data_IF_848102273183
#
_entry.id   IF_848102273183
#
_cell.length_a   1.000
_cell.length_b   1.000
_cell.length_c   1.000
_cell.angle_alpha   90.00
_cell.angle_beta   90.00
_cell.angle_gamma   90.00
#
_symmetry.space_group_name_H-M   'P 1'
#
loop_
_entity.id
_entity.type
_entity.pdbx_description
1 polymer ?
#
# COMPACT_ATOMS: atom_id res chain seq x y z
N UNK A 1 -13.92 4.87 4.32
CA UNK A 1 -13.98 3.51 5.44
C UNK A 1 -14.41 3.55 6.42
N UNK A 2 -15.01 2.64 7.06
CA UNK A 2 -16.02 2.63 8.38
C UNK A 2 -14.91 1.95 9.49
N UNK A 3 -14.87 2.12 10.62
CA UNK A 3 -14.77 1.80 12.08
C UNK A 3 -15.21 0.40 12.48
N UNK A 4 -14.63 -0.70 12.70
CA UNK A 4 -16.16 -1.76 13.13
C UNK A 4 -15.31 -1.96 14.94
N UNK A 5 -14.21 -1.76 15.28
CA UNK A 5 -13.68 -1.61 16.24
C UNK A 5 -12.36 -1.39 16.40
N UNK A 6 -11.61 -1.21 17.76
CA UNK A 6 -10.50 -0.85 18.12
C UNK A 6 -9.42 -1.81 19.40
N UNK A 7 -8.32 -2.51 19.22
CA UNK A 7 -7.86 -2.79 20.99
C UNK A 7 -6.33 -2.32 20.16
N UNK A 8 -5.80 -2.12 21.85
CA UNK A 8 -5.14 -2.30 22.20
C UNK A 8 -4.38 -2.62 23.20
N UNK A 9 -3.17 -3.43 22.85
CA UNK A 9 -2.46 -4.84 23.70
C UNK A 9 -3.66 -5.84 23.69
N UNK A 10 -4.78 -5.93 22.68
CA UNK A 10 -5.51 -7.03 22.26
C UNK A 10 -6.36 -6.84 23.66
N UNK A 11 -7.08 -5.64 23.87
CA UNK A 11 -8.29 -5.07 25.20
C UNK A 11 -8.96 -4.49 23.86
N UNK A 12 -10.08 -4.59 24.49
CA UNK A 12 -11.22 -3.34 23.56
C UNK A 12 -10.69 -1.99 23.85
N UNK A 13 -10.72 -0.99 23.36
CA UNK A 13 -10.71 0.58 23.29
C UNK A 13 -11.64 1.15 23.03
N UNK A 14 -11.81 2.45 23.51
CA UNK A 14 -12.87 3.67 22.68
C UNK A 14 -12.19 3.87 22.13
N UNK A 15 -12.69 4.53 20.94
CA UNK A 15 -12.50 5.18 19.80
C UNK A 15 -13.66 6.55 19.43
N UNK A 16 -12.74 7.08 18.51
CA UNK A 16 -14.01 8.58 17.95
C UNK A 16 -13.45 9.02 17.00
N UNK A 17 -14.11 9.16 15.65
CA UNK A 17 -13.25 9.41 14.45
C UNK A 17 -14.22 10.74 14.37
N UNK A 18 -13.47 11.81 13.82
CA UNK A 18 -13.90 13.64 13.55
C UNK A 18 -13.29 13.76 12.21
N UNK A 19 -14.01 13.74 11.09
CA UNK A 19 -13.30 13.72 9.71
C UNK A 19 -12.16 12.67 9.65
N UNK A 20 -10.98 13.42 9.05
CA UNK A 20 -9.66 12.11 8.83
C UNK A 20 -9.01 11.72 10.25
N UNK A 21 -9.20 12.26 11.31
CA UNK A 21 -8.93 11.62 12.57
C UNK A 21 -9.51 10.91 13.19
N UNK A 22 -8.70 9.76 13.57
CA UNK A 22 -9.58 8.53 14.96
C UNK A 22 -8.77 8.58 15.88
N UNK A 23 -9.04 8.98 17.05
CA UNK A 23 -8.61 9.10 18.29
C UNK A 23 -8.90 7.87 19.09
N UNK A 24 -7.79 7.30 20.11
CA UNK A 24 -8.04 5.99 20.25
C UNK A 24 -7.60 6.54 22.20
N UNK A 25 -8.79 5.81 22.94
CA UNK A 25 -8.74 5.87 24.23
C UNK A 25 -8.49 4.31 25.02
N UNK A 26 -6.92 4.09 25.29
CA UNK A 26 -6.86 2.86 26.01
C UNK A 26 -7.59 2.60 27.21
N UNK A 27 -8.30 1.56 27.80
CA UNK A 27 -8.80 1.22 28.98
C UNK A 27 -7.80 1.48 30.09
N UNK A 28 -6.81 1.81 30.41
CA UNK A 28 -6.12 1.84 30.88
C UNK A 28 -4.86 2.99 30.55
N UNK A 29 -3.88 3.29 30.98
CA UNK A 29 -3.10 4.51 30.63
C UNK A 29 -1.62 3.88 30.71
N UNK A 30 -1.11 4.62 29.00
CA UNK A 30 0.08 3.92 29.04
C UNK A 30 1.26 4.47 29.40
N UNK A 31 2.45 3.64 29.62
CA UNK A 31 3.20 3.95 30.58
C UNK A 31 3.91 4.85 29.46
N UNK A 32 4.91 6.12 29.56
CA UNK A 32 6.26 6.71 28.96
C UNK A 32 7.00 5.38 28.45
N UNK A 33 7.16 5.40 27.11
CA UNK A 33 8.14 4.65 26.28
C UNK A 33 8.08 3.53 26.62
N UNK A 34 6.06 2.77 26.66
CA UNK A 34 5.65 1.66 26.69
C UNK A 34 5.48 1.44 25.12
N UNK A 35 6.25 0.48 24.77
CA UNK A 35 5.86 -0.03 23.39
C UNK A 35 4.40 -0.59 23.40
N UNK A 36 3.51 -0.40 22.66
CA UNK A 36 1.59 -1.12 22.54
C UNK A 36 1.53 -1.23 21.13
N UNK A 37 0.38 -2.48 20.93
CA UNK A 37 0.31 -2.49 19.41
C UNK A 37 -1.32 -2.21 19.29
N UNK A 38 -1.91 -1.45 18.25
CA UNK A 38 -3.22 -1.36 17.88
C UNK A 38 -3.59 -2.24 16.54
N UNK A 39 -5.17 -2.48 17.15
CA UNK A 39 -5.39 -3.35 16.39
C UNK A 39 -6.82 -2.54 15.85
N UNK A 40 -7.13 -1.86 14.43
CA UNK A 40 -7.93 -1.31 14.07
C UNK A 40 -9.02 -2.53 13.32
N UNK A 41 -10.20 -2.73 13.42
CA UNK A 41 -11.06 -3.55 12.50
C UNK A 41 -11.56 -2.27 11.54
N UNK A 42 -11.71 -2.44 10.34
CA UNK A 42 -12.59 -2.01 9.11
C UNK A 42 -12.99 -1.72 8.11
N UNK A 43 -13.87 -1.82 7.30
CA UNK A 43 -14.40 -1.85 6.00
C UNK A 43 -15.45 -0.49 5.13
N UNK A 44 -15.10 -1.03 3.97
CA UNK A 44 -15.84 -0.08 3.25
C UNK A 44 -15.04 -0.40 1.70
N UNK A 45 -15.50 0.74 0.78
CA UNK A 45 -14.14 1.14 -0.09
C UNK A 45 -13.73 2.07 0.44
N UNK A 46 -12.56 1.93 0.04
CA UNK A 46 -11.44 3.38 -0.09
C UNK A 46 -12.21 4.20 -0.98
N UNK A 47 -11.90 5.90 -0.88
CA UNK A 47 -12.05 6.90 -1.85
C UNK A 47 -10.61 7.86 -2.02
N UNK A 48 -10.50 8.42 -3.30
CA UNK A 48 -9.63 9.27 -3.46
C UNK A 48 -9.83 10.60 -2.34
N UNK A 49 -8.62 11.50 -2.07
CA UNK A 49 -8.88 12.80 -1.56
C UNK A 49 -8.92 13.27 -2.42
N UNK A 50 -10.50 13.98 -2.06
CA UNK A 50 -11.30 15.10 -3.31
C UNK A 50 -11.52 16.48 -2.54
N UNK A 51 -11.14 16.62 -1.30
CA UNK A 51 -11.63 17.57 -0.16
C UNK A 51 -10.64 18.70 -0.38
N UNK A 52 -9.22 18.28 -1.18
CA UNK A 52 -8.92 19.52 -1.05
C UNK A 52 -8.02 19.77 -2.39
N UNK A 53 -9.07 20.65 -3.29
CA UNK A 53 -8.70 21.51 -4.39
C UNK A 53 -7.20 21.73 -4.82
N UNK A 54 -6.32 22.29 -3.81
CA UNK A 54 -5.16 22.64 -4.02
C UNK A 54 -4.12 21.36 -4.46
N UNK A 55 -4.30 20.19 -3.21
CA UNK A 55 -3.52 19.03 -3.58
C UNK A 55 -3.61 18.27 -4.92
N UNK A 56 -5.05 18.44 -5.10
CA UNK A 56 -5.51 17.92 -6.63
C UNK A 56 -4.87 18.60 -7.71
N UNK A 57 -4.74 19.64 -7.61
CA UNK A 57 -4.14 20.83 -8.24
C UNK A 57 -3.17 20.19 -9.15
N UNK A 58 -2.39 20.49 -7.58
CA UNK A 58 -0.69 20.15 -7.54
C UNK A 58 -0.27 18.59 -7.90
N UNK A 59 -0.69 17.83 -7.33
CA UNK A 59 -0.62 16.09 -7.23
C UNK A 59 -1.59 15.33 -8.06
N UNK A 60 -2.88 15.63 -8.71
CA UNK A 60 -3.77 14.93 -9.11
C UNK A 60 -4.79 14.40 -7.72
N UNK A 61 -4.99 12.91 -8.46
CA UNK A 61 -5.67 12.42 -7.52
C UNK A 61 -4.86 11.35 -6.79
N UNK A 62 -5.40 11.08 -5.23
CA UNK A 62 -4.47 10.54 -4.39
C UNK A 62 -5.36 9.77 -3.38
N UNK A 63 -4.42 8.72 -3.11
CA UNK A 63 -5.18 7.47 -2.54
C UNK A 63 -5.26 6.39 -2.91
N UNK A 64 -6.33 5.92 -2.82
CA UNK A 64 -7.45 4.50 -3.35
C UNK A 64 -7.89 4.80 -4.80
N UNK A 65 -7.51 4.87 -5.84
CA UNK A 65 -8.09 4.84 -7.46
C UNK A 65 -8.31 3.37 -7.64
N UNK A 66 -8.88 4.12 -8.89
CA UNK A 66 -9.63 3.17 -9.89
C UNK A 66 -9.55 3.82 -11.17
N UNK A 67 -8.80 3.05 -11.72
CA UNK A 67 -8.48 3.00 -13.55
C UNK A 67 -8.78 2.01 -14.31
N UNK A 68 -9.84 1.98 -14.98
CA UNK A 68 -10.70 0.94 -15.54
C UNK A 68 -10.37 -0.10 -15.07
N UNK A 69 -10.30 -1.56 -15.14
CA UNK A 69 -10.60 -2.52 -13.96
C UNK A 69 -9.72 -2.83 -12.74
N UNK A 70 -8.35 -1.99 -12.82
CA UNK A 70 -7.75 -1.97 -11.49
C UNK A 70 -7.52 -1.09 -10.64
N UNK A 71 -7.16 -1.41 -9.88
CA UNK A 71 -6.59 -0.49 -8.72
C UNK A 71 -4.90 -0.39 -8.96
N UNK A 72 -4.83 1.36 -8.23
CA UNK A 72 -3.35 1.39 -8.25
C UNK A 72 -3.90 2.71 -6.65
N UNK A 73 -2.65 3.00 -5.85
CA UNK A 73 -2.55 3.67 -4.59
C UNK A 73 -1.81 4.22 -4.52
N UNK A 74 -1.69 5.95 -4.70
CA UNK A 74 -0.83 6.62 -4.60
C UNK A 74 -1.10 7.44 -3.78
N UNK A 75 0.05 7.05 -2.80
CA UNK A 75 -0.39 7.73 -1.60
C UNK A 75 0.09 9.20 -1.15
N UNK A 76 1.22 9.68 -2.25
CA UNK A 76 2.12 10.95 -1.46
C UNK A 76 0.77 12.51 -2.62
N UNK A 77 0.77 13.45 -1.45
CA UNK A 77 1.67 13.20 -0.04
C UNK A 77 1.03 12.92 1.16
N UNK A 78 -0.58 12.28 0.58
CA UNK A 78 -1.51 12.31 2.18
C UNK A 78 -2.30 10.93 2.29
N UNK A 79 -2.19 10.44 0.67
CA UNK A 79 -3.59 9.49 0.42
C UNK A 79 -3.19 8.29 0.69
N UNK A 80 -2.05 8.03 1.63
CA UNK A 80 -2.38 6.68 2.67
C UNK A 80 -3.29 6.68 3.88
N UNK A 81 -3.57 7.53 4.40
CA UNK A 81 -5.16 7.58 4.82
C UNK A 81 -6.21 7.07 4.37
N UNK A 82 -6.63 7.14 3.12
CA UNK A 82 -7.31 6.52 2.42
C UNK A 82 -7.94 5.60 2.31
N UNK A 83 -7.13 4.67 2.64
CA UNK A 83 -7.26 2.77 2.63
C UNK A 83 -6.38 2.19 3.48
N UNK A 84 -5.43 2.74 4.92
CA UNK A 84 -5.42 2.41 6.25
C UNK A 84 -5.18 3.39 7.30
N UNK A 85 -5.66 2.91 8.45
CA UNK A 85 -5.37 4.31 9.73
C UNK A 85 -3.45 4.16 9.69
N UNK A 86 -3.23 5.49 9.75
CA UNK A 86 -1.65 5.59 9.75
C UNK A 86 -1.96 7.46 10.31
N UNK A 87 -0.16 7.33 10.81
CA UNK A 87 -0.11 8.55 11.77
C UNK A 87 0.55 9.08 10.11
N UNK A 88 -0.12 9.68 9.67
CA UNK A 88 0.14 10.78 8.34
C UNK A 88 1.45 11.81 8.08
N UNK A 89 1.97 11.50 8.46
CA UNK A 89 3.44 12.27 9.30
C UNK A 89 4.71 11.50 8.25
N UNK A 90 5.36 12.62 7.55
CA UNK A 90 6.62 11.75 6.85
C UNK A 90 8.27 11.61 7.81
N UNK A 91 7.59 12.32 8.82
CA UNK A 91 8.77 11.38 10.03
C UNK A 91 8.43 10.42 10.83
N UNK A 92 7.07 10.50 10.90
CA UNK A 92 6.59 9.17 11.43
C UNK A 92 7.05 7.66 10.39
N UNK A 93 8.43 7.18 10.06
CA UNK A 93 8.64 6.23 9.13
C UNK A 93 8.15 4.73 10.01
N UNK A 94 7.81 3.81 9.54
CA UNK A 94 7.83 2.15 9.84
C UNK A 94 8.13 1.51 8.80
N UNK A 95 8.12 -0.26 9.01
CA UNK A 95 8.32 -0.96 8.62
C UNK A 95 6.98 -1.67 8.29
N UNK A 96 6.84 -2.24 6.79
CA UNK A 96 5.48 -2.73 6.45
C UNK A 96 5.41 -4.24 6.26
N UNK A 97 3.89 -4.42 6.37
CA UNK A 97 3.49 -5.80 5.82
C UNK A 97 2.57 -6.58 5.94
N UNK A 98 2.05 -6.45 4.05
CA UNK A 98 0.76 -6.47 3.40
C UNK A 98 0.14 -7.90 3.59
N UNK A 99 -0.58 -8.53 3.75
CA UNK A 99 -1.21 -9.76 3.16
C UNK A 99 -2.89 -9.38 2.80
N UNK A 100 -3.19 -9.62 1.54
CA UNK A 100 -3.55 -8.93 0.21
C UNK A 100 -4.26 -9.80 -0.80
N UNK A 101 -5.51 -9.94 -0.08
CA UNK A 101 -6.23 -11.40 -0.51
C UNK A 101 -6.98 -10.48 -2.03
N UNK A 102 -7.40 -10.99 -3.26
CA UNK A 102 -7.70 -10.96 -4.19
C UNK A 102 -8.40 -11.89 -5.24
N UNK A 103 -9.73 -11.57 -5.74
CA UNK A 103 -9.95 -12.51 -6.66
C UNK A 103 -9.37 -12.96 -7.31
N UNK A 104 -9.18 -14.03 -8.64
CA UNK A 104 -8.79 -14.28 -9.57
C UNK A 104 -9.04 -13.77 -10.60
N UNK A 105 -8.74 -13.52 -11.76
CA UNK A 105 -7.22 -13.66 -12.08
C UNK A 105 -6.51 -12.06 -11.45
N UNK A 106 -6.60 -11.49 -10.61
CA UNK A 106 -5.87 -10.03 -10.41
C UNK A 106 -4.62 -11.02 -10.00
N UNK A 107 -3.69 -9.85 -9.71
CA UNK A 107 -2.65 -10.03 -8.99
C UNK A 107 -2.18 -8.71 -8.34
N UNK A 108 -1.62 -8.66 -6.90
CA UNK A 108 -0.65 -7.53 -6.54
C UNK A 108 0.73 -7.66 -6.41
N UNK A 109 0.88 -6.18 -6.79
CA UNK A 109 2.05 -5.77 -6.68
C UNK A 109 2.08 -4.34 -5.02
N UNK A 110 2.88 -4.54 -4.38
CA UNK A 110 3.36 -3.51 -3.18
C UNK A 110 4.60 -3.73 -3.35
N UNK A 111 4.99 -2.97 -2.23
CA UNK A 111 6.55 -1.96 -1.66
C UNK A 111 7.16 -3.48 -0.84
N UNK A 112 8.16 -3.25 -1.00
CA UNK A 112 9.26 -4.81 -0.46
C UNK A 112 9.51 -5.84 -1.92
N UNK A 113 9.26 -6.52 -0.68
CA UNK A 113 9.73 -8.50 -1.68
C UNK A 113 8.41 -9.30 -1.29
N UNK A 114 7.94 -9.82 -1.99
CA UNK A 114 6.90 -11.01 -2.25
C UNK A 114 7.41 -11.71 -1.43
N UNK A 115 6.90 -11.96 -0.24
CA UNK A 115 7.27 -13.44 0.65
C UNK A 115 6.43 -14.79 0.20
N UNK A 116 5.18 -14.64 -0.20
CA UNK A 116 4.80 -15.83 -0.18
C UNK A 116 3.17 -15.17 -1.33
N UNK A 117 2.44 -16.34 -2.00
CA UNK A 117 1.27 -16.16 -2.16
C UNK A 117 0.74 -17.82 -1.59
N UNK A 118 -0.64 -17.55 -1.35
CA UNK A 118 -1.60 -18.41 -0.67
C UNK A 118 -2.60 -18.84 -1.42
N UNK A 119 -3.08 -19.83 -2.66
CA UNK A 119 -3.88 -20.37 -3.32
C UNK A 119 -5.29 -20.56 -2.47
N UNK A 120 -6.24 -19.79 -2.72
CA UNK A 120 -7.52 -20.53 -1.60
C UNK A 120 -8.81 -20.77 -2.88
N UNK A 121 -8.30 -21.40 -4.29
CA UNK A 121 -8.77 -21.35 -5.27
C UNK A 121 -9.93 -20.29 -6.06
N UNK A 122 -10.89 -19.63 -5.67
CA UNK A 122 -10.83 -18.46 -6.39
C UNK A 122 -10.44 -17.20 -6.19
N UNK A 123 -9.62 -17.52 -5.15
CA UNK A 123 -8.84 -15.99 -4.54
C UNK A 123 -7.69 -16.34 -4.79
N UNK A 124 -6.44 -15.31 -4.12
CA UNK A 124 -5.57 -15.82 -3.91
C UNK A 124 -4.59 -14.46 -2.51
N UNK A 125 -3.95 -14.61 -1.60
CA UNK A 125 -3.12 -14.27 -1.31
C UNK A 125 -1.98 -13.40 -1.34
N UNK A 126 -1.99 -12.46 -1.46
CA UNK A 126 -0.18 -12.13 -1.83
C UNK A 126 0.46 -11.46 -0.54
N UNK A 127 1.62 -11.83 0.06
CA UNK A 127 2.05 -11.31 0.90
C UNK A 127 3.97 -10.63 0.63
N UNK A 128 3.71 -9.49 0.96
CA UNK A 128 5.10 -8.64 0.92
C UNK A 128 5.27 -7.89 2.21
N UNK A 129 6.81 -7.78 2.44
CA UNK A 129 7.14 -7.12 3.42
C UNK A 129 8.17 -5.83 2.44
N UNK A 130 7.86 -5.25 3.26
CA UNK A 130 9.29 -3.79 3.11
C UNK A 130 9.90 -3.72 5.22
N UNK A 131 11.00 -4.13 4.90
CA UNK A 131 11.64 -4.35 6.31
C UNK A 131 12.54 -2.76 6.38
N UNK A 132 12.65 -2.02 5.50
CA UNK A 132 13.52 -0.58 5.80
C UNK A 132 12.10 0.42 5.82
N UNK A 133 11.96 1.13 7.48
CA UNK A 133 11.56 2.27 7.68
C UNK A 133 11.22 3.26 6.71
N UNK A 134 10.41 3.21 6.16
CA UNK A 134 9.53 3.90 4.92
C UNK A 134 8.26 4.86 5.68
N UNK A 135 8.13 6.37 5.18
CA UNK A 135 7.01 6.96 5.56
C UNK A 135 5.21 6.64 4.81
N UNK A 136 4.70 6.88 5.36
CA UNK A 136 2.94 6.51 4.82
C UNK A 136 3.02 7.24 4.00
N UNK A 137 3.16 7.92 3.37
CA UNK A 137 2.93 8.37 2.03
C UNK A 137 3.69 7.38 0.68
N UNK A 138 4.98 6.69 1.27
CA UNK A 138 5.06 5.77 0.07
C UNK A 138 4.48 4.45 -0.27
N UNK A 139 3.91 4.04 1.11
CA UNK A 139 2.93 3.04 1.19
C UNK A 139 1.78 2.63 -0.37
N UNK A 140 2.12 2.10 -1.29
CA UNK A 140 1.48 1.91 -1.87
C UNK A 140 1.24 0.35 -2.61
N UNK A 141 0.16 0.18 -3.05
CA UNK A 141 0.08 -1.44 -3.89
C UNK A 141 -0.73 -0.78 -5.35
N UNK A 142 -0.80 -2.16 -6.39
CA UNK A 142 -1.39 -2.08 -7.33
C UNK A 142 -2.05 -3.21 -7.55
N UNK A 143 -3.56 -3.06 -8.11
CA UNK A 143 -4.20 -4.58 -8.06
C UNK A 143 -4.63 -4.75 -9.45
N UNK A 144 -4.22 -5.75 -10.39
CA UNK A 144 -4.89 -5.84 -11.28
C UNK A 144 -4.27 -6.80 -12.28
N UNK A 145 -4.99 -7.07 -13.56
CA UNK A 145 -4.81 -8.50 -13.91
C UNK A 145 -3.17 -8.34 -14.42
N UNK A 146 -2.19 -8.81 -14.19
CA UNK A 146 -0.98 -8.05 -14.86
C UNK A 146 -0.40 -9.41 -15.11
N UNK A 147 0.29 -9.06 -16.63
CA UNK A 147 1.41 -10.44 -16.82
C UNK A 147 2.75 -9.58 -15.79
N UNK A 148 3.78 -10.37 -15.80
CA UNK A 148 4.79 -9.95 -15.07
C UNK A 148 5.95 -10.52 -16.21
N UNK A 149 6.74 -9.76 -16.26
CA UNK A 149 8.16 -9.64 -17.33
C UNK A 149 9.23 -9.51 -15.62
N UNK A 150 9.88 -10.38 -16.24
CA UNK A 150 11.14 -10.50 -14.74
C UNK A 150 12.42 -9.84 -15.78
N UNK A 151 13.60 -9.22 -15.06
CA UNK A 151 14.81 -8.93 -15.98
C UNK A 151 15.30 -9.52 -14.25
N UNK A 152 16.97 -9.03 -15.01
CA UNK A 152 18.03 -9.08 -13.45
C UNK A 152 18.79 -7.76 -13.72
N UNK A 153 19.21 -6.82 -12.71
CA UNK A 153 19.61 -5.67 -12.21
C UNK A 153 21.23 -5.50 -11.98
N UNK A 154 21.93 -4.84 -11.22
CA UNK A 154 22.92 -5.02 -11.21
C UNK A 154 22.95 -6.03 -10.21
N UNK A 155 24.56 -6.77 -9.78
CA UNK A 155 24.41 -7.60 -8.57
C UNK A 155 23.25 -8.61 -8.25
N UNK A 156 22.74 -9.18 -9.17
CA UNK A 156 21.24 -9.94 -9.61
C UNK A 156 20.10 -9.36 -8.55
N UNK A 157 20.12 -8.29 -8.26
CA UNK A 157 19.26 -7.23 -8.40
C UNK A 157 17.42 -8.10 -9.09
N UNK A 158 16.58 -8.59 -8.58
CA UNK A 158 16.01 -9.07 -9.00
C UNK A 158 14.68 -7.94 -9.61
N UNK A 159 14.24 -7.45 -11.33
CA UNK A 159 13.29 -6.79 -11.83
C UNK A 159 11.94 -7.39 -11.94
N UNK A 160 11.00 -6.86 -11.54
CA UNK A 160 9.55 -7.65 -12.31
C UNK A 160 8.58 -6.33 -12.60
N UNK A 161 8.19 -6.04 -14.07
CA UNK A 161 7.25 -5.67 -14.25
C UNK A 161 5.92 -5.94 -15.02
N UNK A 162 5.23 -4.88 -14.34
CA UNK A 162 3.85 -5.28 -14.01
C UNK A 162 3.10 -4.87 -14.65
N UNK A 163 2.78 -5.40 -15.67
CA UNK A 163 1.92 -5.11 -17.42
C UNK A 163 0.68 -5.30 -17.92
N UNK A 164 -0.38 -4.52 -17.79
CA UNK A 164 -1.51 -5.25 -18.76
C UNK A 164 -0.97 -6.05 -19.40
N UNK A 165 -1.96 -7.33 -20.40
CA UNK A 165 -1.92 -8.46 -20.51
C UNK A 165 -1.90 -7.50 -22.44
N UNK A 166 -1.98 -6.68 -22.64
CA UNK A 166 -2.39 -6.01 -23.82
C UNK A 166 -1.37 -5.11 -23.70
N UNK A 167 0.09 -4.68 -23.11
CA UNK A 167 0.92 -3.76 -23.02
C UNK A 167 1.51 -3.89 -24.69
N UNK A 168 1.47 -2.79 -25.03
CA UNK A 168 2.22 -2.41 -26.25
C UNK A 168 3.27 -3.07 -26.24
N UNK A 169 4.00 -3.18 -27.26
CA UNK A 169 5.12 -4.26 -27.59
C UNK A 169 6.69 -3.03 -27.65
N UNK A 170 6.41 -1.68 -28.03
CA UNK A 170 7.51 -0.63 -27.60
C UNK A 170 7.75 -0.39 -26.29
N UNK A 171 6.30 -0.53 -25.66
CA UNK A 171 6.37 -0.60 -24.10
C UNK A 171 6.85 -1.32 -23.28
N UNK A 172 6.96 -2.69 -23.92
CA UNK A 172 7.30 -4.32 -23.23
C UNK A 172 9.03 -3.63 -23.13
N UNK A 173 9.61 -3.31 -24.89
CA UNK A 173 11.20 -2.92 -24.91
C UNK A 173 11.61 -2.29 -24.21
N UNK A 174 10.96 -1.21 -24.25
CA UNK A 174 11.32 0.07 -23.25
C UNK A 174 11.77 -0.61 -21.97
N UNK A 175 11.60 -1.43 -21.46
CA UNK A 175 11.17 -1.79 -19.95
C UNK A 175 13.05 -2.73 -19.99
N UNK A 176 13.00 -3.22 -20.76
CA UNK A 176 14.25 -3.82 -20.95
C UNK A 176 15.34 -3.04 -20.83
N UNK A 177 15.57 -1.70 -21.02
CA UNK A 177 16.42 -0.03 -20.82
C UNK A 177 17.16 -0.33 -19.15
N UNK A 178 15.74 -0.93 -18.29
CA UNK A 178 16.14 -1.04 -16.45
C UNK A 178 17.27 -1.45 -16.37
N UNK A 179 17.50 -2.27 -16.84
CA UNK A 179 18.54 -2.81 -15.85
C UNK A 179 20.23 -1.92 -16.18
N UNK A 180 20.07 -1.85 -17.48
CA UNK A 180 21.27 -0.80 -18.00
C UNK A 180 21.38 1.11 -17.17
N UNK A 181 19.83 1.56 -16.69
CA UNK A 181 19.68 2.53 -16.15
C UNK A 181 20.07 2.32 -14.67
N UNK A 182 19.45 1.14 -13.70
CA UNK A 182 19.99 0.83 -12.58
C UNK A 182 21.47 0.93 -12.81
N UNK A 183 22.30 0.49 -13.81
CA UNK A 183 23.98 0.24 -13.41
C UNK A 183 24.53 1.66 -13.86
N UNK A 184 23.90 2.81 -14.15
CA UNK A 184 24.46 4.34 -14.50
C UNK A 184 24.05 4.86 -13.37
N UNK A 185 23.16 4.65 -12.42
CA UNK A 185 22.72 5.41 -11.52
C UNK A 185 23.43 4.60 -9.99
N UNK A 186 23.96 3.93 -10.04
CA UNK A 186 24.74 3.21 -9.08
C UNK A 186 26.60 3.25 -9.23
#
# INVERSE_FOLDING_TARGET
LEVDGVQINDRRARFQRASSELTLTPAAPLADGQAFTVTVAYHGQPQPITDDPALARTYGQQGWLRLGPGIFVISEPAGAMTWFPANNHPRDKATYSFAITVAKPYVVAANGVLIDELDHGASRTYRWAETRPMASYLATLAIAEFEIVTDQGPDGLPIRHYLPPDAPQPVVEALHATPAMLRFYT
#
